data_IF_172234176184
#
_entry.id   IF_172234176184
#
_cell.length_a   1.000
_cell.length_b   1.000
_cell.length_c   1.000
_cell.angle_alpha   90.00
_cell.angle_beta   90.00
_cell.angle_gamma   90.00
#
_symmetry.space_group_name_H-M   'P 1'
#
loop_
_entity.id
_entity.type
_entity.pdbx_description
1 polymer ?
#
# COMPACT_ATOMS: atom_id res chain seq x y z
N UNK A 1 -23.61 -2.41 16.48
CA UNK A 1 -22.60 -1.44 16.03
C UNK A 1 -22.91 -0.81 14.96
N UNK A 2 -23.39 0.45 15.05
CA UNK A 2 -23.24 0.96 13.75
C UNK A 2 -22.23 1.66 12.40
N UNK A 3 -22.37 1.17 11.73
CA UNK A 3 -21.46 1.09 10.40
C UNK A 3 -22.52 2.23 9.28
N UNK A 4 -21.85 3.01 9.08
CA UNK A 4 -22.25 4.26 8.18
C UNK A 4 -21.15 4.21 6.98
N UNK A 5 -21.71 3.69 5.54
CA UNK A 5 -20.99 3.37 4.66
C UNK A 5 -20.84 4.99 3.38
N UNK A 6 -19.96 5.86 3.20
CA UNK A 6 -20.15 6.14 2.15
C UNK A 6 -19.34 6.32 1.19
N UNK A 7 -20.12 6.81 -0.22
CA UNK A 7 -19.35 6.68 -1.48
C UNK A 7 -18.85 7.90 -2.08
N UNK A 8 -19.54 9.13 -1.60
CA UNK A 8 -19.51 10.52 -1.64
C UNK A 8 -18.27 11.02 -1.27
N UNK A 9 -17.24 11.48 -2.72
CA UNK A 9 -16.27 12.24 -2.74
C UNK A 9 -15.89 13.91 -1.50
N UNK A 10 -17.16 14.30 -1.23
CA UNK A 10 -17.16 15.47 -0.66
C UNK A 10 -17.18 15.16 1.37
N UNK A 11 -17.93 13.85 1.49
CA UNK A 11 -16.94 13.39 2.77
C UNK A 11 -16.54 12.21 3.01
N UNK A 12 -15.60 12.35 1.62
CA UNK A 12 -14.24 11.35 2.07
C UNK A 12 -13.36 12.31 2.04
N UNK A 13 -13.53 13.66 1.19
CA UNK A 13 -12.35 14.45 1.23
C UNK A 13 -12.42 15.35 3.01
N UNK A 14 -13.67 15.13 3.50
CA UNK A 14 -14.01 15.86 4.83
C UNK A 14 -13.06 14.83 6.03
N UNK A 15 -13.48 13.85 5.53
CA UNK A 15 -13.05 12.62 6.92
C UNK A 15 -11.63 11.91 6.81
N UNK A 16 -10.61 12.42 5.65
CA UNK A 16 -9.63 12.06 4.72
C UNK A 16 -8.83 13.29 4.82
N UNK A 17 -9.12 14.74 4.88
CA UNK A 17 -8.52 15.67 4.75
C UNK A 17 -9.09 16.68 5.88
N UNK A 18 -10.20 17.27 5.68
CA UNK A 18 -9.93 18.98 6.34
C UNK A 18 -10.56 18.24 7.65
N UNK A 19 -10.90 17.52 7.83
CA UNK A 19 -11.55 16.84 9.67
C UNK A 19 -10.76 15.71 10.13
N UNK A 20 -9.31 15.68 9.57
CA UNK A 20 -8.78 14.24 9.73
C UNK A 20 -8.39 13.89 11.39
N UNK A 21 -7.80 14.77 12.36
CA UNK A 21 -7.67 14.45 13.31
C UNK A 21 -8.92 14.06 14.15
N UNK A 22 -10.41 13.90 13.60
CA UNK A 22 -11.56 13.73 14.18
C UNK A 22 -11.85 12.12 14.01
N UNK A 23 -10.84 11.64 13.41
CA UNK A 23 -11.43 10.56 12.32
C UNK A 23 -10.00 9.67 12.36
N UNK A 24 -9.31 8.88 13.56
CA UNK A 24 -8.03 8.23 13.92
C UNK A 24 -9.18 6.58 13.11
N UNK A 25 -8.52 5.80 13.02
CA UNK A 25 -8.75 4.33 12.90
C UNK A 25 -9.49 3.59 14.00
N UNK A 26 -9.14 4.20 15.17
CA UNK A 26 -9.87 4.01 16.42
C UNK A 26 -9.28 2.54 17.10
N UNK A 27 -9.67 1.89 18.02
CA UNK A 27 -9.01 1.03 18.77
C UNK A 27 -10.13 -0.44 18.61
N UNK A 28 -10.90 -0.25 17.66
CA UNK A 28 -11.99 -1.47 17.31
C UNK A 28 -11.08 -1.79 16.13
N UNK A 29 -10.45 -1.31 15.09
CA UNK A 29 -9.67 -1.08 13.85
C UNK A 29 -8.53 -1.92 14.62
N UNK A 30 -7.77 -1.30 15.42
CA UNK A 30 -6.38 -2.15 15.77
C UNK A 30 -6.88 -3.90 16.51
N UNK A 31 -8.20 -3.82 17.52
CA UNK A 31 -8.50 -5.11 17.70
C UNK A 31 -9.01 -6.46 16.67
N UNK A 32 -9.47 -5.58 15.33
CA UNK A 32 -9.47 -6.39 14.23
C UNK A 32 -8.38 -6.94 13.82
N UNK A 33 -6.98 -5.72 13.34
CA UNK A 33 -6.14 -6.08 12.71
C UNK A 33 -5.02 -6.65 13.89
N UNK A 34 -5.61 -6.76 15.10
CA UNK A 34 -4.49 -7.32 16.31
C UNK A 34 -3.10 -7.91 16.21
N UNK A 35 -3.50 -8.90 15.12
CA UNK A 35 -2.60 -9.79 14.60
C UNK A 35 -1.04 -8.79 13.91
N UNK A 36 -1.24 -7.48 13.12
CA UNK A 36 -0.15 -7.31 12.44
C UNK A 36 0.25 -6.39 13.73
N UNK A 37 0.32 -6.13 14.46
CA UNK A 37 0.99 -5.46 15.67
C UNK A 37 0.66 -4.35 15.34
N UNK A 38 1.74 -3.07 16.29
CA UNK A 38 1.27 -1.66 16.48
C UNK A 38 2.56 -1.01 15.04
N UNK A 39 2.43 -2.08 14.02
CA UNK A 39 3.17 -1.42 12.75
C UNK A 39 2.17 -0.13 11.88
N UNK A 40 2.60 0.38 11.03
CA UNK A 40 2.55 1.70 9.94
C UNK A 40 1.24 1.48 9.63
N UNK A 41 0.62 0.34 9.32
CA UNK A 41 -0.81 0.09 8.49
C UNK A 41 -1.68 0.04 9.87
N UNK A 42 -1.54 0.36 11.48
CA UNK A 42 -2.22 -0.17 12.00
C UNK A 42 -2.20 1.16 13.05
N UNK A 43 -1.02 1.48 13.18
CA UNK A 43 -0.60 3.04 13.91
C UNK A 43 -1.61 4.11 13.78
N UNK A 44 -1.88 5.12 14.53
CA UNK A 44 -2.88 6.02 14.88
C UNK A 44 -1.68 6.71 15.55
N UNK A 45 -2.37 8.66 15.36
CA UNK A 45 -1.68 9.97 15.96
C UNK A 45 0.33 9.55 15.62
N UNK A 46 0.77 10.46 16.84
CA UNK A 46 2.11 10.04 16.96
C UNK A 46 3.04 9.33 16.15
N UNK A 47 2.82 8.27 16.94
CA UNK A 47 2.87 6.62 16.25
C UNK A 47 3.26 6.06 14.99
N UNK A 48 1.72 6.71 14.40
CA UNK A 48 2.02 6.50 12.57
C UNK A 48 2.65 8.05 12.25
N UNK A 49 2.70 8.92 12.18
CA UNK A 49 3.56 9.93 12.12
C UNK A 49 5.47 9.59 12.26
N UNK A 50 5.50 9.18 13.44
CA UNK A 50 6.74 8.65 13.15
C UNK A 50 7.38 7.54 12.50
N UNK A 51 6.77 6.26 12.54
CA UNK A 51 6.66 5.39 11.75
C UNK A 51 6.96 5.73 10.15
N UNK A 52 5.99 6.36 9.71
CA UNK A 52 4.98 7.62 8.89
C UNK A 52 6.96 7.57 8.18
N UNK A 53 7.48 8.76 8.74
CA UNK A 53 8.62 9.72 8.55
C UNK A 53 10.09 8.83 8.50
N UNK A 54 9.80 7.67 9.18
CA UNK A 54 11.43 6.37 8.64
C UNK A 54 11.20 5.53 7.47
N UNK A 55 9.66 5.73 7.11
CA UNK A 55 9.78 4.89 5.85
C UNK A 55 9.44 5.49 4.64
N UNK A 56 9.07 6.77 4.67
CA UNK A 56 10.17 7.77 3.60
C UNK A 56 11.17 7.90 3.41
N UNK A 57 11.99 8.05 4.58
CA UNK A 57 13.41 8.33 4.48
C UNK A 57 13.97 7.15 3.74
N UNK A 58 13.40 6.00 4.47
CA UNK A 58 14.21 4.98 3.62
C UNK A 58 14.06 4.72 2.30
N UNK A 59 12.46 4.77 1.57
CA UNK A 59 12.01 4.51 0.59
C UNK A 59 12.20 5.83 -0.40
N UNK A 60 12.87 7.04 0.44
CA UNK A 60 14.06 7.83 -0.46
C UNK A 60 15.35 7.69 -0.76
N UNK A 61 15.76 6.99 -0.22
CA UNK A 61 16.80 6.46 0.14
C UNK A 61 17.94 5.89 -1.32
N UNK A 62 18.95 6.30 -1.95
CA UNK A 62 19.14 6.02 -2.82
C UNK A 62 19.69 4.35 -3.21
N UNK A 63 20.41 3.82 -1.52
CA UNK A 63 20.65 2.62 -1.69
C UNK A 63 19.35 1.84 -1.54
N UNK A 64 18.32 2.34 -0.96
CA UNK A 64 16.85 1.23 -1.18
C UNK A 64 16.56 1.11 -2.42
N UNK A 65 16.59 2.16 -3.49
CA UNK A 65 16.29 2.04 -4.72
C UNK A 65 17.08 1.71 -5.40
N UNK A 66 18.67 1.46 -5.53
CA UNK A 66 19.47 0.38 -6.38
C UNK A 66 19.31 -0.69 -5.98
N UNK A 67 18.61 -1.66 -4.39
CA UNK A 67 18.30 -2.63 -3.94
C UNK A 67 17.15 -3.32 -4.90
N UNK A 68 16.25 -2.39 -4.72
CA UNK A 68 14.69 -2.62 -5.55
C UNK A 68 15.14 -2.95 -7.00
N UNK A 69 15.84 -2.24 -7.75
CA UNK A 69 15.63 -2.34 -9.43
C UNK A 69 17.12 -3.88 -9.05
N UNK A 70 18.04 -3.93 -8.04
CA UNK A 70 18.57 -5.49 -8.36
C UNK A 70 17.73 -6.61 -8.18
N UNK A 71 16.84 -6.34 -7.17
CA UNK A 71 16.02 -7.36 -6.54
C UNK A 71 14.74 -7.50 -7.70
N UNK A 72 14.30 -6.58 -8.17
CA UNK A 72 13.18 -6.80 -9.60
C UNK A 72 13.81 -7.66 -11.04
N UNK A 73 15.04 -6.65 -10.93
CA UNK A 73 15.48 -7.61 -12.18
C UNK A 73 15.95 -9.32 -11.81
N UNK A 74 16.59 -9.57 -10.60
CA UNK A 74 16.72 -11.15 -10.59
C UNK A 74 15.64 -11.66 -10.48
N UNK A 75 14.20 -11.01 -9.55
CA UNK A 75 12.74 -11.98 -9.80
C UNK A 75 12.68 -11.64 -11.31
N UNK A 76 12.43 -11.23 -12.10
CA UNK A 76 11.94 -11.28 -13.44
C UNK A 76 12.85 -11.86 -14.23
N UNK A 77 14.33 -12.24 -14.15
CA UNK A 77 15.29 -13.71 -14.68
C UNK A 77 15.37 -14.50 -14.11
N UNK A 78 15.22 -14.96 -13.10
CA UNK A 78 14.96 -16.11 -12.35
C UNK A 78 13.53 -16.45 -11.60
N UNK A 79 12.55 -15.98 -11.67
CA UNK A 79 11.17 -15.80 -10.74
C UNK A 79 10.11 -16.25 -11.84
N UNK A 80 9.78 -15.30 -12.91
CA UNK A 80 9.06 -15.01 -13.73
C UNK A 80 8.38 -16.23 -14.50
N UNK A 81 9.79 -17.36 -14.65
CA UNK A 81 9.42 -18.26 -15.47
C UNK A 81 8.56 -19.19 -14.53
N UNK A 82 8.77 -19.69 -13.37
CA UNK A 82 8.41 -20.61 -12.57
C UNK A 82 6.88 -20.13 -11.55
N UNK A 83 5.95 -19.64 -12.34
CA UNK A 83 4.98 -18.80 -12.14
C UNK A 83 3.70 -20.09 -12.07
N UNK A 84 3.80 -21.17 -12.14
CA UNK A 84 3.03 -22.23 -12.29
C UNK A 84 3.00 -23.26 -10.68
N UNK A 85 3.64 -23.46 -10.31
CA UNK A 85 4.28 -24.40 -9.24
C UNK A 85 4.58 -23.67 -7.44
N UNK A 86 4.40 -22.24 -7.47
CA UNK A 86 4.22 -21.78 -6.42
C UNK A 86 3.17 -20.89 -5.84
N UNK A 87 2.76 -21.82 -5.36
CA UNK A 87 1.47 -21.62 -5.14
C UNK A 87 1.94 -21.48 -3.25
N UNK A 88 2.66 -20.69 -2.75
CA UNK A 88 3.04 -20.29 -1.60
C UNK A 88 2.20 -20.29 -0.64
N UNK A 89 2.55 -21.25 0.51
CA UNK A 89 1.74 -21.54 1.92
C UNK A 89 1.82 -20.09 2.74
N UNK A 90 2.60 -18.97 2.10
CA UNK A 90 2.47 -17.82 2.63
C UNK A 90 1.76 -17.12 2.34
N UNK A 91 1.55 -17.20 0.64
CA UNK A 91 0.05 -16.22 -0.18
C UNK A 91 -1.04 -17.17 0.67
N UNK A 92 -1.47 -18.06 0.59
CA UNK A 92 -2.52 -18.65 1.08
C UNK A 92 -2.74 -18.06 2.57
N UNK A 93 -1.82 -18.33 3.16
CA UNK A 93 -1.86 -17.75 4.70
C UNK A 93 -2.35 -16.31 5.08
N UNK A 94 -1.95 -15.78 4.12
CA UNK A 94 -2.50 -14.04 3.89
C UNK A 94 -3.84 -14.20 3.09
N UNK A 95 -4.22 -14.86 2.04
CA UNK A 95 -5.41 -14.89 2.14
C UNK A 95 -6.52 -15.15 2.81
N UNK A 96 -5.95 -16.23 3.74
CA UNK A 96 -7.10 -17.14 4.68
C UNK A 96 -7.16 -15.85 6.05
N UNK A 97 -6.32 -15.07 6.08
CA UNK A 97 -6.06 -14.28 7.25
C UNK A 97 -7.17 -12.88 7.01
N UNK A 98 -6.97 -12.08 5.39
CA UNK A 98 -8.02 -11.27 4.92
C UNK A 98 -9.27 -11.75 5.05
N UNK A 99 -9.38 -12.74 4.23
CA UNK A 99 -11.05 -13.46 4.63
C UNK A 99 -11.39 -13.37 6.32
N UNK A 100 -10.46 -14.11 6.84
CA UNK A 100 -10.91 -13.98 8.88
C UNK A 100 -10.88 -12.45 9.28
N UNK A 101 -10.21 -11.60 8.87
CA UNK A 101 -10.66 -9.98 9.25
C UNK A 101 -11.73 -9.32 8.44
N UNK A 102 -12.18 -9.88 7.34
CA UNK A 102 -13.01 -9.51 6.67
C UNK A 102 -14.32 -9.79 7.63
N UNK A 103 -14.77 -11.01 8.37
CA UNK A 103 -15.22 -11.84 8.40
C UNK A 103 -15.79 -10.83 10.02
N UNK A 104 -14.63 -10.53 10.64
CA UNK A 104 -14.86 -10.06 12.11
C UNK A 104 -15.09 -8.78 11.78
N UNK A 105 -15.61 -7.57 11.04
CA UNK A 105 -16.30 -6.98 10.62
C UNK A 105 -17.98 -7.20 10.53
N UNK A 106 -18.13 -8.35 10.10
CA UNK A 106 -19.37 -8.39 10.33
C UNK A 106 -19.89 -9.23 11.52
N UNK A 107 -19.09 -9.92 11.72
CA UNK A 107 -19.40 -10.85 13.28
C UNK A 107 -19.46 -9.80 14.43
N UNK A 108 -20.47 -10.22 15.58
CA UNK A 108 -20.40 -9.73 16.69
C UNK A 108 -19.07 -10.10 17.36
N UNK A 109 -18.87 -8.91 18.36
CA UNK A 109 -17.25 -9.38 18.79
C UNK A 109 -17.42 -10.41 19.86
N UNK A 110 -18.44 -10.40 20.73
CA UNK A 110 -18.49 -12.23 21.81
C UNK A 110 -18.92 -13.23 20.87
N UNK A 111 -19.05 -13.17 19.53
CA UNK A 111 -18.87 -14.58 18.57
C UNK A 111 -17.40 -14.60 18.29
N UNK A 112 -16.74 -14.08 17.67
CA UNK A 112 -15.62 -14.28 17.15
C UNK A 112 -14.32 -14.44 18.25
N UNK A 113 -14.66 -13.75 19.40
CA UNK A 113 -13.62 -13.75 20.47
C UNK A 113 -14.17 -15.33 20.92
N UNK A 114 -15.49 -15.78 21.17
CA UNK A 114 -15.52 -17.05 21.96
C UNK A 114 -15.20 -18.23 20.51
N UNK A 115 -14.90 -17.65 19.44
CA UNK A 115 -14.60 -18.63 18.31
C UNK A 115 -12.82 -19.14 18.60
N UNK A 116 -12.23 -18.05 18.61
CA UNK A 116 -10.91 -17.70 18.75
C UNK A 116 -10.38 -18.60 20.51
N UNK A 117 -11.17 -18.22 21.20
CA UNK A 117 -11.00 -19.02 23.01
C UNK A 117 -11.03 -20.47 22.50
N UNK A 118 -12.43 -20.89 21.91
CA UNK A 118 -12.50 -22.60 22.06
C UNK A 118 -11.72 -22.88 20.74
N UNK A 119 -11.28 -22.46 19.86
CA UNK A 119 -10.31 -22.51 18.95
C UNK A 119 -10.72 -23.03 17.83
N UNK A 120 -12.53 -22.80 17.30
CA UNK A 120 -12.67 -23.35 15.82
C UNK A 120 -13.27 -22.31 15.04
N UNK A 121 -13.29 -22.71 14.19
CA UNK A 121 -14.27 -21.68 12.93
C UNK A 121 -12.95 -20.85 12.15
N UNK A 122 -13.52 -19.77 11.87
CA UNK A 122 -12.13 -18.92 11.03
C UNK A 122 -11.67 -17.95 11.93
N UNK A 123 -11.36 -18.43 13.23
CA UNK A 123 -10.56 -17.85 13.93
C UNK A 123 -9.08 -19.02 14.20
N UNK A 124 -9.72 -20.58 14.20
CA UNK A 124 -8.74 -21.70 14.00
C UNK A 124 -7.89 -21.25 12.84
N UNK A 125 -8.60 -20.85 11.40
CA UNK A 125 -7.94 -20.63 9.90
C UNK A 125 -6.79 -19.68 10.38
N UNK A 126 -7.56 -18.40 10.78
CA UNK A 126 -6.32 -17.09 11.46
C UNK A 126 -5.63 -17.41 11.88
N UNK A 127 -5.31 -18.21 13.18
CA UNK A 127 -4.10 -18.62 13.84
C UNK A 127 -3.12 -19.44 13.21
N UNK A 128 -3.62 -20.47 12.58
CA UNK A 128 -2.91 -21.48 11.35
C UNK A 128 -2.26 -20.50 10.86
N UNK A 129 -2.52 -19.47 9.67
CA UNK A 129 -1.98 -18.39 9.18
C UNK A 129 -1.31 -17.66 9.50
N UNK A 130 -1.79 -17.38 10.36
CA UNK A 130 -0.82 -16.35 11.65
C UNK A 130 0.69 -16.77 11.67
N UNK A 131 0.85 -18.20 12.00
CA UNK A 131 1.94 -18.89 12.73
C UNK A 131 2.66 -18.87 11.33
N UNK A 132 2.27 -19.13 10.23
CA UNK A 132 2.73 -19.21 8.66
C UNK A 132 3.59 -18.09 8.78
N UNK A 133 2.72 -17.15 8.36
CA UNK A 133 3.57 -15.78 8.70
C UNK A 133 4.23 -14.83 9.62
N UNK A 134 4.32 -15.51 10.27
CA UNK A 134 5.02 -15.10 11.49
C UNK A 134 5.93 -15.65 10.98
N UNK A 135 6.42 -17.25 11.16
CA UNK A 135 7.55 -17.75 10.63
C UNK A 135 8.57 -17.53 9.74
N UNK A 136 7.87 -16.90 8.53
CA UNK A 136 8.41 -16.13 7.35
C UNK A 136 9.01 -14.93 7.91
N UNK A 137 8.36 -13.97 8.38
CA UNK A 137 9.21 -13.09 9.27
C UNK A 137 10.24 -13.76 10.13
N UNK A 138 10.22 -14.16 10.82
CA UNK A 138 11.42 -14.30 11.99
C UNK A 138 12.45 -15.25 11.37
N UNK A 139 12.20 -16.06 10.06
CA UNK A 139 13.10 -16.68 9.12
C UNK A 139 13.75 -15.62 8.19
N UNK A 140 13.01 -14.55 8.14
CA UNK A 140 13.35 -13.15 7.41
C UNK A 140 14.67 -12.16 8.15
N UNK A 141 13.80 -12.43 9.08
CA UNK A 141 14.67 -11.56 10.34
C UNK A 141 15.69 -12.13 10.96
N UNK A 142 16.05 -13.92 11.16
CA UNK A 142 17.47 -14.55 11.91
C UNK A 142 18.35 -13.97 10.41
N UNK A 143 17.80 -14.45 8.96
CA UNK A 143 18.73 -14.37 8.09
C UNK A 143 19.92 -13.33 7.82
N UNK A 144 18.84 -11.95 8.19
CA UNK A 144 19.20 -10.73 7.92
C UNK A 144 20.00 -10.29 9.23
N UNK A 145 19.80 -11.33 10.53
CA UNK A 145 20.89 -11.01 11.22
C UNK A 145 21.92 -11.32 11.24
N UNK A 146 22.33 -12.60 10.82
CA UNK A 146 23.25 -13.67 10.19
C UNK A 146 23.87 -12.91 9.60
N UNK A 147 23.73 -12.51 8.31
CA UNK A 147 24.64 -11.48 7.19
C UNK A 147 25.32 -10.41 8.05
N UNK A 148 24.54 -9.62 8.51
CA UNK A 148 24.87 -8.66 8.98
C UNK A 148 25.90 -9.26 10.28
N UNK A 149 25.98 -9.76 11.17
CA UNK A 149 27.27 -10.58 12.18
C UNK A 149 28.10 -11.46 11.32
N UNK A 150 28.16 -11.97 10.12
CA UNK A 150 29.24 -12.62 9.35
C UNK A 150 30.05 -11.99 8.86
N UNK A 151 30.11 -10.43 8.79
CA UNK A 151 31.19 -9.57 8.66
C UNK A 151 31.17 -9.69 6.73
N UNK A 152 30.17 -10.18 6.41
CA UNK A 152 29.74 -10.46 5.11
C UNK A 152 29.08 -9.40 4.73
N UNK A 153 29.45 -7.96 5.35
CA UNK A 153 29.09 -6.92 4.23
C UNK A 153 29.74 -7.03 2.90
N UNK A 154 29.46 -8.11 1.85
CA UNK A 154 30.08 -7.76 0.55
C UNK A 154 30.26 -6.10 0.33
N UNK A 155 31.17 -5.42 0.65
CA UNK A 155 31.91 -4.54 0.06
C UNK A 155 31.89 -4.90 -1.43
N UNK A 156 30.99 -5.62 -2.38
CA UNK A 156 31.04 -5.24 -3.59
C UNK A 156 30.26 -3.97 -4.07
N UNK A 157 31.49 -3.16 -4.35
CA UNK A 157 31.50 -1.86 -5.02
C UNK A 157 29.99 -1.92 -5.67
N UNK A 158 29.12 -0.87 -4.87
CA UNK A 158 27.77 -0.67 -5.11
C UNK A 158 26.83 -1.65 -5.01
N UNK A 159 26.46 -2.21 -4.29
CA UNK A 159 25.30 -3.10 -3.11
C UNK A 159 24.96 -1.97 -1.90
N UNK A 160 23.98 -1.38 -2.25
CA UNK A 160 23.44 -0.45 -1.05
C UNK A 160 22.61 -1.18 0.06
N UNK A 161 23.09 -0.30 1.27
CA UNK A 161 22.47 -1.33 2.17
C UNK A 161 20.89 -1.40 2.24
N UNK A 162 20.51 -2.55 2.69
CA UNK A 162 19.44 -3.42 3.05
C UNK A 162 18.27 -2.74 3.54
N UNK A 163 16.87 -2.15 3.13
CA UNK A 163 15.80 -1.88 3.71
C UNK A 163 16.12 -1.91 5.57
N UNK A 164 16.00 -3.24 5.95
CA UNK A 164 16.20 -3.42 7.35
C UNK A 164 17.34 -3.35 8.20
N UNK A 165 18.05 -2.91 7.35
CA UNK A 165 20.19 -2.48 7.56
C UNK A 165 19.75 -1.08 7.98
N UNK A 166 18.85 -0.51 7.15
CA UNK A 166 18.77 0.84 7.31
C UNK A 166 17.84 1.79 8.58
N UNK A 167 17.03 0.37 8.30
CA UNK A 167 15.86 0.49 9.29
C UNK A 167 16.65 0.49 11.16
N UNK A 168 17.49 -0.66 10.77
CA UNK A 168 17.83 -1.03 12.30
C UNK A 168 19.05 -0.11 12.83
N UNK A 169 19.78 1.01 11.60
CA UNK A 169 20.40 1.73 11.94
C UNK A 169 19.59 3.46 12.09
N UNK A 170 18.77 3.57 11.58
CA UNK A 170 17.88 4.62 12.16
C UNK A 170 17.60 4.73 13.20
N UNK A 171 17.45 3.42 13.87
CA UNK A 171 16.03 3.53 14.84
C UNK A 171 16.99 3.42 16.26
N UNK A 172 18.38 3.26 15.81
CA UNK A 172 19.22 3.74 17.45
C UNK A 172 19.55 5.00 17.84
N UNK A 173 18.97 5.78 16.66
CA UNK A 173 19.12 7.64 16.93
C UNK A 173 17.23 7.96 17.57
N UNK A 174 16.19 7.20 17.04
CA UNK A 174 15.30 7.77 17.22
C UNK A 174 13.73 7.59 18.36
N UNK A 175 14.39 6.52 19.06
CA UNK A 175 13.20 6.09 20.24
C UNK A 175 13.81 5.95 21.28
N UNK A 176 12.90 6.46 22.47
CA UNK A 176 12.93 5.79 23.74
C UNK A 176 11.39 5.81 23.88
N UNK A 177 11.59 4.25 24.26
CA UNK A 177 10.03 3.71 24.51
C UNK A 177 10.04 2.45 24.52
N UNK A 178 9.16 1.74 25.36
CA UNK A 178 9.00 0.57 26.63
C UNK A 178 9.10 -1.04 25.72
N UNK A 179 9.20 -0.80 23.85
CA UNK A 179 9.28 -2.19 23.19
C UNK A 179 10.39 -3.17 22.89
N UNK A 180 10.14 -4.42 22.66
CA UNK A 180 11.55 -4.91 22.46
C UNK A 180 11.69 -4.39 21.41
N UNK A 181 13.51 -4.50 20.61
CA UNK A 181 13.72 -4.26 19.15
C UNK A 181 13.55 -5.28 18.36
N UNK A 182 12.80 -6.11 18.68
CA UNK A 182 12.28 -7.77 18.18
C UNK A 182 11.06 -7.42 17.97
N UNK A 183 10.24 -7.21 18.99
CA UNK A 183 8.94 -7.06 18.17
C UNK A 183 8.18 -6.07 17.19
N UNK A 184 9.09 -4.82 17.14
CA UNK A 184 8.68 -4.12 16.37
C UNK A 184 9.29 -4.21 15.27
N UNK A 185 10.36 -4.54 14.81
CA UNK A 185 11.18 -5.58 13.60
C UNK A 185 10.36 -6.73 12.98
N UNK A 186 9.74 -7.30 13.90
CA UNK A 186 8.74 -8.20 13.45
C UNK A 186 7.40 -7.32 13.14
N UNK A 187 6.74 -6.75 13.44
CA UNK A 187 5.86 -5.92 12.76
C UNK A 187 5.99 -5.00 11.61
N UNK A 188 7.24 -4.74 11.73
CA UNK A 188 7.68 -3.90 10.85
C UNK A 188 7.55 -4.58 9.02
N UNK A 189 8.75 -6.14 9.13
CA UNK A 189 8.98 -6.96 8.12
C UNK A 189 7.71 -7.29 7.96
N UNK A 190 6.49 -7.74 8.40
CA UNK A 190 5.18 -8.17 8.26
C UNK A 190 4.62 -7.10 7.60
N UNK A 191 4.50 -6.03 7.50
CA UNK A 191 4.08 -5.04 7.11
C UNK A 191 4.50 -4.74 5.93
N UNK A 192 5.72 -4.91 5.78
CA UNK A 192 6.51 -4.73 4.14
C UNK A 192 6.02 -5.91 2.80
N UNK A 193 5.60 -7.08 4.04
CA UNK A 193 5.37 -8.64 3.23
C UNK A 193 3.79 -7.98 2.55
N UNK A 194 3.09 -7.81 3.62
CA UNK A 194 1.69 -7.68 2.79
C UNK A 194 1.37 -6.56 2.00
N UNK A 195 2.51 -5.21 2.45
CA UNK A 195 2.42 -4.58 1.37
C UNK A 195 2.39 -4.73 -0.22
N UNK A 196 3.87 -5.09 -0.40
CA UNK A 196 4.61 -5.72 -1.22
C UNK A 196 3.80 -7.11 -2.00
N UNK A 197 3.01 -7.62 -1.88
CA UNK A 197 2.22 -8.51 -2.26
C UNK A 197 1.67 -8.23 -3.45
N UNK A 198 2.08 -9.37 -4.53
CA UNK A 198 2.21 -8.43 -6.29
C UNK A 198 0.22 -8.54 -6.89
N UNK A 199 -0.27 -8.09 -6.37
CA UNK A 199 -2.09 -8.13 -6.22
C UNK A 199 -2.28 -7.00 -7.50
N UNK A 200 -1.49 -5.83 -7.38
CA UNK A 200 -1.80 -4.63 -8.60
C UNK A 200 -1.19 -4.67 -9.49
N UNK A 201 -0.07 -5.68 -9.55
CA UNK A 201 1.23 -5.90 -10.84
C UNK A 201 -0.12 -7.09 -11.14
N UNK A 202 -0.17 -8.11 -10.90
CA UNK A 202 -1.14 -9.04 -11.53
C UNK A 202 -2.17 -8.70 -12.40
N UNK A 203 -3.50 -7.64 -11.50
CA UNK A 203 -3.88 -6.61 -11.82
C UNK A 203 -4.02 -5.77 -13.35
N UNK A 204 -3.03 -5.42 -13.36
CA UNK A 204 -2.42 -4.37 -14.39
C UNK A 204 -1.96 -5.66 -15.48
N UNK A 205 -0.71 -6.42 -15.13
CA UNK A 205 -1.08 -7.61 -16.60
C UNK A 205 -1.87 -8.09 -17.23
N UNK A 206 -3.24 -8.20 -16.42
CA UNK A 206 -4.83 -9.19 -16.80
C UNK A 206 -5.47 -8.14 -17.68
N UNK A 207 -5.32 -6.87 -17.22
CA UNK A 207 -6.19 -5.57 -17.74
C UNK A 207 -5.13 -5.30 -19.22
N UNK A 208 -4.20 -5.50 -19.08
CA UNK A 208 -3.03 -5.08 -20.42
C UNK A 208 -3.89 -5.97 -21.67
N UNK A 209 -3.32 -7.28 -20.85
CA UNK A 209 -3.49 -8.29 -21.62
C UNK A 209 -5.06 -8.27 -22.74
N UNK A 210 -5.96 -7.67 -21.46
CA UNK A 210 -7.47 -8.04 -22.33
C UNK A 210 -7.78 -6.09 -23.27
N UNK A 211 -6.51 -5.62 -23.11
CA UNK A 211 -6.38 -4.32 -23.58
C UNK A 211 -5.27 -4.23 -24.60
N UNK A 212 -5.64 -4.78 -25.93
CA UNK A 212 -4.05 -4.54 -27.11
C UNK A 212 -3.89 -3.48 -27.29
N UNK A 213 -5.06 -2.68 -27.52
CA UNK A 213 -5.15 -1.10 -27.88
C UNK A 213 -3.78 -0.20 -26.76
N UNK A 214 -3.97 -0.56 -25.31
CA UNK A 214 -3.28 -0.47 -24.01
C UNK A 214 -1.92 -0.85 -24.40
N UNK A 215 -1.81 -2.42 -24.53
CA UNK A 215 -0.71 -2.48 -24.84
C UNK A 215 0.27 -1.86 -25.97
N UNK A 216 -0.45 -2.09 -26.93
CA UNK A 216 0.33 -1.28 -28.32
C UNK A 216 0.89 0.46 -27.84
N UNK A 217 0.11 0.91 -27.31
CA UNK A 217 0.27 2.14 -26.70
C UNK A 217 1.52 2.08 -25.71
N UNK A 218 1.78 1.35 -24.45
CA UNK A 218 2.68 0.98 -24.12
C UNK A 218 4.13 0.79 -24.11
N UNK A 219 3.93 -0.47 -25.02
CA UNK A 219 4.90 -0.89 -26.23
C UNK A 219 5.27 0.39 -27.12
N UNK A 220 4.48 1.09 -27.97
CA UNK A 220 5.22 2.45 -28.15
C UNK A 220 5.88 3.52 -27.42
N UNK A 221 5.25 3.74 -26.66
CA UNK A 221 5.75 4.60 -25.43
C UNK A 221 7.24 4.00 -25.30
N UNK A 222 7.17 2.89 -24.85
CA UNK A 222 9.14 1.89 -24.15
C UNK A 222 9.94 2.31 -25.38
N UNK A 223 9.06 1.72 -26.96
CA UNK A 223 10.16 2.21 -27.54
C UNK A 223 10.49 3.62 -28.19
N UNK A 224 10.05 4.54 -27.73
CA UNK A 224 9.98 5.86 -28.02
C UNK A 224 11.28 6.54 -27.15
N UNK A 225 11.20 5.92 -26.08
CA UNK A 225 12.88 6.12 -24.84
C UNK A 225 14.21 4.94 -25.01
N UNK A 226 13.86 4.05 -25.90
CA UNK A 226 15.00 2.97 -26.23
C UNK A 226 15.87 4.02 -27.18
N UNK A 227 17.41 4.10 -26.75
CA UNK A 227 17.86 5.16 -28.19
C UNK A 227 18.45 3.81 -29.23
N UNK A 228 18.20 4.03 -30.24
CA UNK A 228 18.52 3.61 -31.67
C UNK A 228 19.61 2.63 -31.44
N UNK A 229 20.80 2.87 -30.78
CA UNK A 229 22.33 2.41 -30.97
C UNK A 229 21.83 0.87 -29.77
N UNK A 230 20.85 0.35 -28.96
CA UNK A 230 20.80 -0.68 -28.23
C UNK A 230 19.65 -1.28 -29.18
N UNK A 231 20.73 -2.98 -28.39
CA UNK A 231 19.56 -3.75 -29.53
C UNK A 231 18.21 -4.24 -28.75
N UNK A 232 17.32 -4.31 -29.63
CA UNK A 232 15.95 -4.24 -29.71
C UNK A 232 15.87 -5.10 -28.74
N UNK A 233 16.65 -6.31 -28.73
CA UNK A 233 15.70 -7.75 -28.28
C UNK A 233 16.93 -7.90 -27.05
N UNK A 234 17.43 -7.18 -26.35
CA UNK A 234 18.33 -7.39 -25.10
C UNK A 234 17.55 -6.73 -23.62
N UNK A 235 17.74 -7.91 -22.84
CA UNK A 235 17.18 -6.99 -21.78
C UNK A 235 17.50 -5.96 -21.05
N UNK A 236 17.03 -4.76 -20.67
CA UNK A 236 17.34 -3.29 -20.39
C UNK A 236 16.51 -3.50 -19.70
N UNK A 237 17.39 -2.77 -18.15
CA UNK A 237 16.96 -1.85 -17.32
C UNK A 237 16.76 -0.04 -17.19
N UNK A 238 15.72 0.29 -16.81
CA UNK A 238 15.49 1.49 -17.03
C UNK A 238 15.42 2.59 -16.43
N UNK A 239 16.40 3.51 -16.18
CA UNK A 239 16.90 4.30 -15.14
C UNK A 239 15.81 5.14 -14.45
N UNK A 240 15.30 5.75 -13.49
CA UNK A 240 14.48 6.63 -12.68
C UNK A 240 14.11 7.93 -13.80
N UNK A 241 15.30 8.48 -14.19
CA UNK A 241 15.13 9.82 -15.15
C UNK A 241 14.25 9.21 -16.47
N UNK A 242 14.48 8.13 -17.21
CA UNK A 242 13.73 7.77 -18.15
C UNK A 242 12.08 6.95 -17.60
N UNK A 243 12.37 6.72 -16.45
CA UNK A 243 10.65 6.32 -16.02
C UNK A 243 9.78 6.96 -16.07
N UNK A 244 10.22 8.61 -15.59
CA UNK A 244 9.38 9.79 -15.59
C UNK A 244 9.14 10.11 -16.67
N UNK A 245 9.02 9.81 -17.77
CA UNK A 245 8.78 10.19 -19.20
C UNK A 245 7.46 9.04 -19.36
N UNK A 246 7.63 8.04 -19.17
CA UNK A 246 6.70 6.88 -19.50
C UNK A 246 5.17 7.61 -18.82
N UNK A 247 4.37 8.36 -19.15
CA UNK A 247 3.25 8.82 -18.79
C UNK A 247 1.82 7.90 -18.74
N UNK A 248 1.81 7.22 -19.99
CA UNK A 248 0.98 5.93 -20.70
C UNK A 248 0.93 5.03 -19.78
N UNK A 249 1.94 4.81 -19.50
CA UNK A 249 2.57 3.43 -18.61
C UNK A 249 1.73 3.86 -17.08
N UNK A 250 2.28 5.08 -16.56
CA UNK A 250 2.03 5.76 -14.88
C UNK A 250 0.60 5.74 -15.40
N UNK A 251 -0.63 6.20 -16.35
CA UNK A 251 -1.48 6.08 -16.72
C UNK A 251 -2.21 5.23 -16.79
N UNK A 252 -1.76 3.78 -17.36
CA UNK A 252 -2.14 2.34 -16.80
C UNK A 252 -1.94 1.65 -15.52
N UNK A 253 -1.47 2.14 -14.83
CA UNK A 253 -1.12 1.44 -13.74
C UNK A 253 -2.16 2.13 -12.71
N UNK A 254 -2.12 3.35 -12.87
CA UNK A 254 -3.04 4.32 -11.94
C UNK A 254 -4.89 3.88 -12.09
N UNK A 255 -5.28 3.50 -13.59
CA UNK A 255 -6.53 2.96 -14.13
C UNK A 255 -6.59 1.72 -13.47
N UNK A 256 -5.16 0.81 -13.32
CA UNK A 256 -5.34 -0.55 -12.80
C UNK A 256 -5.59 -0.30 -11.15
N UNK A 257 -5.27 0.68 -10.36
CA UNK A 257 -5.24 0.97 -9.45
C UNK A 257 -7.04 1.96 -9.27
N UNK A 258 -7.64 2.26 -9.82
CA UNK A 258 -8.77 3.00 -9.73
C UNK A 258 -9.84 2.01 -9.73
N UNK A 259 -9.71 0.68 -10.36
CA UNK A 259 -10.48 -0.46 -10.68
C UNK A 259 -10.06 -1.28 -9.47
N UNK A 260 -8.88 -2.11 -9.45
CA UNK A 260 -8.03 -2.68 -8.30
C UNK A 260 -7.36 -2.19 -7.27
N UNK A 261 -8.05 -1.27 -6.83
CA UNK A 261 -7.21 -0.62 -5.56
C UNK A 261 -6.84 -1.40 -4.25
N UNK A 262 -5.33 -1.26 -3.93
CA UNK A 262 -4.52 -2.47 -2.91
C UNK A 262 -5.27 -2.60 -1.71
N UNK A 263 -5.97 -1.30 -1.06
CA UNK A 263 -7.35 -1.37 0.11
C UNK A 263 -8.54 -1.11 -0.52
N UNK A 264 -9.44 -2.25 -0.77
CA UNK A 264 -10.68 -1.81 -1.27
C UNK A 264 -11.61 -1.35 -0.32
N UNK A 265 -11.29 -1.10 0.80
CA UNK A 265 -12.62 -0.40 1.75
C UNK A 265 -11.59 -0.22 3.22
N UNK A 266 -11.61 1.15 3.52
CA UNK A 266 -11.15 1.65 4.82
C UNK A 266 -12.16 2.16 5.49
N UNK A 267 -11.21 2.61 7.50
CA UNK A 267 -12.24 2.55 8.56
C UNK A 267 -11.78 3.91 8.69
N UNK A 268 -12.84 4.08 9.66
CA UNK A 268 -12.53 5.47 10.54
C UNK A 268 -13.57 5.45 11.59
N UNK A 269 -13.03 5.98 12.32
CA UNK A 269 -14.01 6.31 13.75
C UNK A 269 -14.24 7.77 14.29
N UNK A 270 -15.05 8.15 14.45
CA UNK A 270 -15.13 9.68 14.82
C UNK A 270 -14.90 9.55 16.40
N UNK A 271 -13.87 10.63 16.80
CA UNK A 271 -14.00 11.00 18.40
C UNK A 271 -14.53 11.96 18.79
N UNK A 272 -15.37 12.67 17.87
CA UNK A 272 -16.62 13.90 18.37
C UNK A 272 -17.67 14.01 17.42
N UNK A 273 -18.77 14.04 18.03
CA UNK A 273 -20.17 13.87 16.86
C UNK A 273 -19.29 14.95 15.94
N UNK A 274 -20.05 14.69 15.04
CA UNK A 274 -19.52 15.69 13.18
C UNK A 274 -20.91 15.58 12.47
N UNK A 275 -21.32 16.10 11.73
CA UNK A 275 -22.07 16.47 10.34
C UNK A 275 -21.46 16.84 9.11
N UNK A 276 -21.34 14.96 8.17
CA UNK A 276 -20.90 14.97 7.25
C UNK A 276 -21.40 16.03 6.20
N UNK A 277 -20.64 16.28 4.68
CA UNK A 277 -20.89 17.16 3.96
C UNK A 277 -22.70 16.82 3.28
N UNK A 278 -22.79 15.77 3.48
CA UNK A 278 -23.72 14.88 2.61
C UNK A 278 -25.13 15.22 4.08
N UNK A 279 -24.98 16.00 4.73
CA UNK A 279 -25.89 16.27 5.76
C UNK A 279 -26.05 14.54 6.74
N UNK A 280 -24.91 14.26 7.16
CA UNK A 280 -25.48 12.74 7.34
C UNK A 280 -24.82 12.68 9.16
N UNK A 281 -25.48 12.81 10.18
CA UNK A 281 -24.65 12.94 11.37
C UNK A 281 -23.86 11.64 11.79
N UNK A 282 -22.80 11.47 12.44
CA UNK A 282 -21.92 10.47 13.08
C UNK A 282 -21.39 10.95 14.30
N UNK A 283 -21.05 9.80 14.74
CA UNK A 283 -20.65 9.67 16.54
C UNK A 283 -19.85 8.84 16.59
N UNK A 284 -19.11 9.48 17.96
CA UNK A 284 -18.47 8.18 18.40
C UNK A 284 -18.96 6.70 19.15
N UNK A 285 -19.88 6.25 18.67
CA UNK A 285 -20.32 4.98 18.67
C UNK A 285 -20.94 4.20 17.04
N UNK A 286 -20.37 5.10 16.16
CA UNK A 286 -20.48 4.83 14.84
C UNK A 286 -18.88 4.36 14.12
N UNK A 287 -18.96 3.36 13.07
CA UNK A 287 -17.54 3.18 12.32
C UNK A 287 -18.40 3.73 10.95
N UNK A 288 -17.49 4.05 10.49
CA UNK A 288 -17.72 4.95 9.21
C UNK A 288 -16.67 4.29 7.78
N UNK A 289 -17.24 3.81 7.18
CA UNK A 289 -16.45 3.12 5.99
C UNK A 289 -16.73 3.86 4.88
N UNK A 290 -15.62 4.09 4.05
CA UNK A 290 -15.66 4.40 2.10
C UNK A 290 -14.83 3.30 1.73
N UNK A 291 -15.87 3.07 0.27
CA UNK A 291 -15.10 2.10 0.14
C UNK A 291 -14.32 2.99 -1.68
N UNK A 292 -13.20 2.87 -1.55
CA UNK A 292 -12.27 3.17 -2.84
C UNK A 292 -12.88 2.15 -3.87
N UNK A 293 -12.97 1.12 -3.87
CA UNK A 293 -13.35 -0.08 -5.05
C UNK A 293 -14.57 0.30 -5.79
N UNK A 294 -15.69 0.62 -4.95
CA UNK A 294 -16.83 0.84 -5.61
C UNK A 294 -16.49 2.53 -5.91
N UNK A 295 -16.21 3.79 -5.49
CA UNK A 295 -15.99 4.94 -5.79
C UNK A 295 -15.03 4.95 -7.21
N UNK A 296 -14.06 3.72 -7.15
CA UNK A 296 -13.50 3.76 -8.53
C UNK A 296 -14.66 3.41 -9.78
N UNK A 297 -15.93 2.95 -9.47
CA UNK A 297 -17.19 2.27 -10.46
C UNK A 297 -17.72 3.62 -10.08
N UNK A 298 -18.08 4.46 -10.27
CA UNK A 298 -19.13 5.16 -9.61
C UNK A 298 -19.63 6.13 -11.02
N UNK A 299 -20.41 6.02 -11.55
CA UNK A 299 -20.88 7.03 -12.76
C UNK A 299 -20.37 8.61 -12.27
N UNK A 300 -21.32 8.99 -10.94
CA UNK A 300 -21.22 10.49 -10.99
C UNK A 300 -19.81 10.28 -10.43
N UNK A 301 -18.87 9.97 -10.54
CA UNK A 301 -17.11 10.25 -9.91
C UNK A 301 -16.59 10.34 -11.57
N UNK A 302 -16.77 9.05 -12.35
CA UNK A 302 -16.43 8.56 -13.23
C UNK A 302 -16.93 8.99 -14.62
N UNK A 303 -17.53 8.85 -14.65
CA UNK A 303 -18.83 8.76 -16.05
C UNK A 303 -19.04 7.78 -16.65
N UNK A 304 -19.73 7.99 -17.64
CA UNK A 304 -20.55 6.09 -18.30
C UNK A 304 -19.64 5.51 -18.37
N UNK A 305 -18.55 5.45 -18.58
CA UNK A 305 -17.36 4.55 -19.41
C UNK A 305 -16.61 4.13 -18.19
N UNK A 306 -17.12 4.41 -16.66
CA UNK A 306 -16.14 4.00 -15.55
C UNK A 306 -15.66 2.75 -15.17
N UNK A 307 -16.59 1.72 -16.45
CA UNK A 307 -15.96 0.15 -16.22
C UNK A 307 -14.88 -0.24 -17.53
N UNK A 308 -14.71 1.07 -18.37
CA UNK A 308 -13.26 0.55 -19.35
C UNK A 308 -12.37 1.09 -18.79
N UNK A 309 -11.44 0.31 -19.08
CA UNK A 309 -9.87 0.27 -18.71
C UNK A 309 -9.82 1.19 -19.48
N UNK A 310 -9.00 2.53 -19.11
CA UNK A 310 -9.01 3.87 -20.13
C UNK A 310 -7.79 4.58 -19.20
N UNK A 311 -6.47 4.80 -19.68
CA UNK A 311 -5.38 4.97 -18.95
C UNK A 311 -5.58 6.52 -19.38
N UNK A 312 -6.05 6.67 -20.62
CA UNK A 312 -6.26 8.46 -20.97
C UNK A 312 -6.91 9.52 -19.97
N UNK A 313 -7.60 8.75 -19.00
CA UNK A 313 -8.32 9.55 -17.72
C UNK A 313 -7.42 9.91 -16.87
N UNK A 314 -6.15 9.74 -16.98
CA UNK A 314 -5.09 10.05 -15.85
C UNK A 314 -4.14 10.90 -16.89
N UNK A 315 -4.31 11.40 -18.34
CA UNK A 315 -3.42 12.21 -18.79
C UNK A 315 -4.47 13.87 -19.20
N UNK A 316 -3.51 14.32 -19.00
CA UNK A 316 -4.01 15.95 -19.88
C UNK A 316 -4.06 16.26 -20.92
N UNK A 317 -4.53 17.05 -21.76
CA UNK A 317 -4.45 17.55 -23.06
C UNK A 317 -3.05 17.74 -23.29
N UNK A 318 -1.67 18.35 -22.36
CA UNK A 318 -0.41 18.58 -22.65
C UNK A 318 0.27 17.21 -22.88
N UNK A 319 0.09 15.84 -22.53
CA UNK A 319 0.31 14.76 -22.43
C UNK A 319 1.15 14.55 -21.45
N UNK A 320 0.89 15.37 -20.31
CA UNK A 320 1.61 15.55 -19.27
C UNK A 320 0.39 14.17 -18.41
N UNK A 321 0.97 13.92 -16.80
CA UNK A 321 -0.13 12.93 -16.13
C UNK A 321 -1.33 14.20 -15.44
N UNK A 322 -2.51 14.39 -15.68
CA UNK A 322 -3.63 14.98 -14.59
C UNK A 322 -3.89 14.21 -13.60
N UNK A 323 -3.65 15.34 -12.62
CA UNK A 323 -4.20 15.53 -11.24
C UNK A 323 -5.45 14.93 -11.24
N UNK A 324 -5.95 14.31 -10.19
CA UNK A 324 -6.92 13.84 -9.98
C UNK A 324 -7.44 13.90 -8.99
N UNK A 325 -8.37 15.03 -8.07
CA UNK A 325 -8.27 14.99 -6.90
C UNK A 325 -8.69 13.36 -5.74
N UNK A 326 -7.61 13.36 -4.73
CA UNK A 326 -7.50 12.34 -3.85
C UNK A 326 -8.75 11.77 -3.72
N UNK A 327 -9.70 12.17 -3.73
CA UNK A 327 -11.76 12.44 -2.60
C UNK A 327 -12.08 11.49 -3.99
N UNK A 328 -11.50 12.02 -5.19
CA UNK A 328 -12.19 10.75 -6.36
C UNK A 328 -11.73 9.38 -6.83
N UNK A 329 -10.06 9.82 -6.20
CA UNK A 329 -9.11 8.66 -6.44
C UNK A 329 -8.39 7.87 -5.23
N UNK A 330 -9.09 7.35 -4.72
CA UNK A 330 -8.20 6.93 -2.93
C UNK A 330 -7.28 5.69 -3.10
N UNK A 331 -6.72 5.62 -4.44
CA UNK A 331 -5.65 4.58 -4.53
C UNK A 331 -4.48 4.17 -3.08
N UNK A 332 -3.72 5.68 -2.82
CA UNK A 332 -2.36 5.60 -2.22
C UNK A 332 -2.69 6.58 -0.90
N UNK A 333 -4.23 6.48 -0.14
CA UNK A 333 -4.53 7.26 0.65
C UNK A 333 -4.19 8.87 0.73
N UNK A 334 -4.63 9.13 1.58
CA UNK A 334 -4.75 10.84 1.94
C UNK A 334 -3.12 10.68 2.82
N UNK A 335 -1.80 9.16 2.21
CA UNK A 335 -0.61 9.49 2.86
C UNK A 335 0.33 10.04 1.58
N UNK A 336 -0.10 10.80 1.13
CA UNK A 336 0.40 11.44 0.05
C UNK A 336 0.56 13.10 -0.05
N UNK A 337 -0.63 13.77 0.83
CA UNK A 337 -1.07 15.06 0.13
C UNK A 337 -0.64 15.90 1.25
N UNK A 338 -0.59 15.32 2.48
CA UNK A 338 -0.03 16.47 3.44
C UNK A 338 1.13 17.59 3.54
N UNK A 339 1.89 16.88 2.11
CA UNK A 339 3.10 18.09 1.75
C UNK A 339 3.06 18.98 0.55
N UNK A 340 2.24 18.46 0.07
CA UNK A 340 2.29 19.21 -0.76
C UNK A 340 0.76 20.70 -1.24
N UNK A 341 0.03 20.82 -0.13
CA UNK A 341 -0.65 21.80 0.25
C UNK A 341 -0.49 22.43 1.25
N UNK A 342 0.66 22.68 2.15
CA UNK A 342 0.88 23.10 3.30
C UNK A 342 1.88 24.40 2.99
N UNK A 343 1.81 24.73 1.74
CA UNK A 343 2.31 26.60 1.46
C UNK A 343 1.67 26.85 0.45
N UNK A 344 0.95 27.70 0.21
CA UNK A 344 0.29 28.48 -0.83
C UNK A 344 1.10 29.95 -0.07
N UNK A 345 1.93 30.13 -1.01
CA UNK A 345 2.44 31.38 -1.39
C UNK A 345 2.26 32.23 0.05
N UNK A 346 3.24 32.22 1.04
CA UNK A 346 3.46 33.70 1.83
C UNK A 346 4.45 34.39 0.90
N UNK A 347 3.88 35.40 -0.25
CA UNK A 347 4.15 36.16 -0.71
C UNK A 347 5.27 37.15 0.20
N UNK A 348 6.54 37.45 -0.39
CA UNK A 348 7.59 38.09 -0.13
C UNK A 348 7.21 39.55 -1.12
N UNK A 349 6.34 40.47 -0.16
CA UNK A 349 5.46 41.70 -0.83
C UNK A 349 5.19 42.95 0.10
N UNK A 350 7.00 43.16 0.96
CA UNK A 350 6.99 44.43 1.38
C UNK A 350 8.45 44.48 1.33
#
# INVERSE_FOLDING_TARGET
>A
MDIMATTDPANVHHIMSTSFSNYPKGPEFQKIFDIFGDGLFIADSDSWKNQRKIAKALTTHRQFYQFLVKTTQDKVEKGLIPVQNREDTFSRALDDAEEVIFLRYFKPKILWKLQRLLGFGPEQKMKEAWEIVDQVAATFISKKREELRGGNISKREGEGEDLLTSYIKMEGEMFIGSKSQDEFMRDTVVNFLIAGRENCLAWFFWLVFKNPRVEARIREELQSIIPDKEAKDQWRLFHTEELKNLVYLQAALFETLRLYPAVPVEHKKPLQPDILPSGHHVNPKMNIMFLPYAMGRMTSIWGEDRLEFKPERFISERGGMKHVPTNKFIAFNSLYWEEHCTHPDEGNGS
#
